data_IF_402880320922
#
_entry.id   IF_402880320922
#
_cell.length_a   1.000
_cell.length_b   1.000
_cell.length_c   1.000
_cell.angle_alpha   90.00
_cell.angle_beta   90.00
_cell.angle_gamma   90.00
#
_symmetry.space_group_name_H-M   'P 1'
#
loop_
_entity.id
_entity.type
_entity.pdbx_description
1 polymer ?
#
# COMPACT_ATOMS: atom_id res chain seq x y z
N UNK A 1 31.35 -3.75 -56.58
CA UNK A 1 31.97 -3.65 -55.74
C UNK A 1 30.89 -2.93 -54.53
N UNK A 2 30.35 -3.64 -53.69
CA UNK A 2 29.68 -3.16 -52.33
C UNK A 2 30.53 -2.05 -51.67
N UNK A 3 30.15 -0.63 -51.72
CA UNK A 3 30.45 -0.15 -50.11
C UNK A 3 29.95 -0.34 -49.34
N UNK A 4 31.25 -0.44 -48.04
CA UNK A 4 30.54 -0.29 -46.59
C UNK A 4 30.85 0.86 -46.10
N UNK A 5 29.24 1.44 -45.94
CA UNK A 5 29.38 2.86 -45.18
C UNK A 5 29.76 2.19 -43.63
N UNK A 6 30.56 3.45 -43.52
CA UNK A 6 30.80 3.36 -41.97
C UNK A 6 30.09 4.12 -41.14
N UNK A 7 29.56 3.84 -39.99
CA UNK A 7 29.20 5.02 -38.78
C UNK A 7 30.23 6.25 -38.97
N UNK A 8 29.84 7.37 -39.06
CA UNK A 8 30.86 8.80 -38.30
C UNK A 8 31.17 8.84 -37.18
N UNK A 9 31.33 9.17 -35.96
CA UNK A 9 31.84 9.80 -34.78
C UNK A 9 30.48 10.41 -34.66
N UNK A 10 30.53 11.48 -35.58
CA UNK A 10 29.54 12.57 -34.98
C UNK A 10 27.84 11.92 -34.62
N UNK A 11 27.81 10.97 -35.71
CA UNK A 11 26.20 10.17 -35.71
C UNK A 11 26.26 9.56 -33.83
N UNK A 12 27.47 9.03 -33.37
CA UNK A 12 27.30 8.27 -32.22
C UNK A 12 27.05 9.46 -31.41
N UNK A 13 27.96 10.31 -31.61
CA UNK A 13 28.34 11.52 -30.51
C UNK A 13 26.41 12.09 -30.30
N UNK A 14 25.94 12.25 -31.13
CA UNK A 14 24.65 12.91 -31.41
C UNK A 14 23.78 11.85 -30.82
N UNK A 15 23.86 10.37 -30.66
CA UNK A 15 22.98 9.66 -29.95
C UNK A 15 22.63 9.18 -29.03
N UNK A 16 24.31 9.41 -28.56
CA UNK A 16 24.29 9.45 -26.69
C UNK A 16 23.75 10.39 -26.14
N UNK A 17 24.37 11.93 -26.64
CA UNK A 17 23.53 12.99 -26.64
C UNK A 17 21.95 13.13 -26.22
N UNK A 18 21.19 12.71 -26.90
CA UNK A 18 19.99 12.16 -27.15
C UNK A 18 19.47 11.26 -26.05
N UNK A 19 20.31 9.73 -25.66
CA UNK A 19 19.83 9.07 -24.90
C UNK A 19 19.82 9.72 -23.84
N UNK A 20 21.27 10.21 -23.26
CA UNK A 20 21.24 10.98 -22.09
C UNK A 20 19.89 11.70 -21.66
N UNK A 21 19.67 12.86 -22.17
CA UNK A 21 18.53 13.47 -22.05
C UNK A 21 17.49 12.84 -21.72
N UNK A 22 17.28 12.03 -22.73
CA UNK A 22 15.67 10.79 -22.37
C UNK A 22 15.74 10.14 -21.34
N UNK A 23 17.35 9.89 -20.94
CA UNK A 23 17.36 8.83 -19.67
C UNK A 23 17.26 9.92 -18.48
N UNK A 24 17.45 11.18 -18.36
CA UNK A 24 17.36 11.68 -17.29
C UNK A 24 16.09 11.98 -16.93
N UNK A 25 15.34 12.34 -17.90
CA UNK A 25 13.63 12.58 -17.76
C UNK A 25 12.77 11.57 -17.26
N UNK A 26 13.51 10.67 -17.76
CA UNK A 26 12.43 9.17 -17.87
C UNK A 26 12.93 8.68 -16.16
N UNK A 27 13.98 8.55 -15.77
CA UNK A 27 14.04 8.79 -14.38
C UNK A 27 13.07 9.31 -13.21
N UNK A 28 13.00 10.64 -13.65
CA UNK A 28 11.94 11.15 -12.34
C UNK A 28 10.82 10.80 -12.23
N UNK A 29 10.01 10.73 -13.83
CA UNK A 29 8.83 10.23 -14.40
C UNK A 29 8.47 8.66 -13.70
N UNK A 30 9.85 7.89 -13.67
CA UNK A 30 9.10 6.75 -13.22
C UNK A 30 9.13 6.29 -11.76
N UNK A 31 10.25 7.65 -10.94
CA UNK A 31 9.83 7.63 -9.55
C UNK A 31 8.25 8.10 -8.83
N UNK A 32 8.04 9.18 -9.49
CA UNK A 32 6.49 9.19 -9.35
C UNK A 32 5.18 8.42 -9.75
N UNK A 33 5.43 7.42 -10.78
CA UNK A 33 5.04 6.47 -10.81
C UNK A 33 4.64 5.22 -10.29
N UNK A 34 5.91 4.68 -9.71
CA UNK A 34 6.01 4.01 -8.37
C UNK A 34 5.24 4.23 -7.36
N UNK A 35 5.66 5.46 -6.93
CA UNK A 35 4.68 5.91 -5.59
C UNK A 35 3.39 5.81 -5.78
N UNK A 36 2.57 5.89 -6.62
CA UNK A 36 1.27 6.26 -6.93
C UNK A 36 0.47 4.75 -6.74
N UNK A 37 1.53 3.90 -7.73
CA UNK A 37 1.00 2.22 -7.38
C UNK A 37 1.51 1.60 -6.70
N UNK A 38 2.29 2.26 -5.63
CA UNK A 38 2.23 1.89 -4.34
C UNK A 38 0.93 1.73 -3.41
N UNK A 39 0.75 3.07 -3.69
CA UNK A 39 -0.70 4.28 -2.77
C UNK A 39 -1.46 3.55 -3.27
N UNK A 40 -2.10 2.98 -4.63
CA UNK A 40 -2.88 2.08 -5.49
C UNK A 40 -3.21 0.87 -4.65
N UNK A 41 -1.92 0.68 -4.64
CA UNK A 41 -2.29 -1.24 -4.01
C UNK A 41 -2.33 -1.43 -2.35
N UNK A 42 -2.12 0.22 -1.69
CA UNK A 42 -2.34 0.31 -0.14
C UNK A 42 -4.11 0.43 0.10
N UNK A 43 -4.47 1.55 -0.56
CA UNK A 43 -6.04 1.36 -1.00
C UNK A 43 -6.47 -0.11 -0.67
N UNK A 44 -6.02 -0.49 -2.12
CA UNK A 44 -7.06 -2.34 -2.63
C UNK A 44 -6.84 -3.22 -1.56
N UNK A 45 -5.70 -3.00 -1.21
CA UNK A 45 -5.64 -4.07 0.51
C UNK A 45 -5.79 -3.67 1.50
N UNK A 46 -6.11 -2.18 1.93
CA UNK A 46 -6.77 -2.18 2.83
C UNK A 46 -8.38 -2.26 2.94
N UNK A 47 -9.05 -2.27 1.32
CA UNK A 47 -10.29 -2.09 1.40
C UNK A 47 -10.89 -3.71 1.29
N UNK A 48 -9.68 -4.91 0.67
CA UNK A 48 -10.32 -5.59 1.13
C UNK A 48 -10.08 -6.54 2.29
N UNK A 49 -9.31 -6.09 3.02
CA UNK A 49 -9.21 -6.14 4.89
C UNK A 49 -10.61 -6.01 5.47
N UNK A 50 -10.97 -4.37 4.75
CA UNK A 50 -12.28 -3.98 5.39
C UNK A 50 -13.45 -4.88 5.17
N UNK A 51 -13.63 -5.50 3.98
CA UNK A 51 -14.72 -6.23 3.24
C UNK A 51 -14.72 -7.00 4.07
N UNK A 52 -13.56 -8.03 4.77
CA UNK A 52 -13.56 -9.13 5.17
C UNK A 52 -13.81 -9.43 6.67
N UNK A 53 -13.34 -8.12 7.02
CA UNK A 53 -14.25 -7.17 8.87
C UNK A 53 -15.59 -7.23 8.25
N UNK A 54 -16.68 -6.29 7.48
CA UNK A 54 -17.97 -6.29 7.31
C UNK A 54 -18.58 -7.31 7.18
N UNK A 55 -17.97 -8.62 6.09
CA UNK A 55 -18.20 -10.12 6.21
C UNK A 55 -18.67 -10.91 7.57
N UNK A 56 -17.46 -10.70 8.59
CA UNK A 56 -17.41 -11.46 9.75
C UNK A 56 -18.34 -10.84 10.21
N UNK A 57 -18.15 -9.38 11.07
CA UNK A 57 -19.52 -8.75 10.92
C UNK A 57 -20.93 -9.63 11.31
N UNK A 58 -21.15 -9.56 9.70
CA UNK A 58 -23.38 -9.76 9.42
C UNK A 58 -22.91 -11.36 9.69
N UNK A 59 -22.12 -11.95 9.67
CA UNK A 59 -22.10 -13.47 9.74
C UNK A 59 -21.79 -14.03 11.37
N UNK A 60 -20.95 -13.64 11.61
CA UNK A 60 -20.61 -13.75 13.27
C UNK A 60 -21.38 -13.12 14.15
N UNK A 61 -21.26 -11.77 13.83
CA UNK A 61 -21.42 -10.46 14.60
C UNK A 61 -22.42 -9.94 14.87
N UNK A 62 -23.78 -10.79 14.23
CA UNK A 62 -24.93 -10.52 14.08
C UNK A 62 -24.95 -9.09 13.26
N UNK A 63 -24.69 -8.36 12.54
CA UNK A 63 -24.32 -6.81 12.53
C UNK A 63 -24.13 -6.18 13.67
N UNK A 64 -23.42 -6.16 15.16
CA UNK A 64 -23.10 -5.44 15.82
C UNK A 64 -21.90 -5.69 16.34
N UNK A 65 -21.64 -7.01 16.63
CA UNK A 65 -20.35 -7.03 17.35
C UNK A 65 -19.27 -7.19 15.83
N UNK A 66 -18.15 -6.68 15.78
CA UNK A 66 -16.79 -6.72 15.40
C UNK A 66 -15.76 -7.48 15.69
N UNK A 67 -15.11 -8.18 15.03
CA UNK A 67 -13.66 -8.80 14.86
C UNK A 67 -12.86 -8.45 16.22
N UNK A 68 -12.33 -8.73 17.13
CA UNK A 68 -11.48 -8.24 18.28
C UNK A 68 -10.49 -7.63 17.35
N UNK A 69 -10.01 -6.28 18.53
CA UNK A 69 -8.47 -5.84 18.08
C UNK A 69 -7.53 -6.92 18.16
N UNK A 70 -6.23 -6.69 17.20
CA UNK A 70 -5.74 -7.46 17.83
C UNK A 70 -3.59 -6.44 17.26
N UNK A 71 -2.68 -7.07 17.74
CA UNK A 71 -1.67 -6.43 17.15
C UNK A 71 -1.11 -6.90 15.65
N UNK A 72 -0.53 -5.51 15.39
CA UNK A 72 -0.17 -5.86 13.92
C UNK A 72 0.63 -7.00 13.54
N UNK A 73 0.61 -7.55 12.56
CA UNK A 73 1.10 -9.14 12.22
C UNK A 73 0.44 -10.68 12.92
N UNK A 74 -0.52 -10.23 14.16
CA UNK A 74 -1.05 -11.34 14.56
C UNK A 74 -1.87 -11.46 13.74
N UNK A 75 -2.70 -13.28 13.56
CA UNK A 75 -3.72 -13.67 12.83
C UNK A 75 -5.11 -12.67 13.73
N UNK A 76 -5.73 -12.26 13.31
CA UNK A 76 -6.89 -11.68 13.41
C UNK A 76 -7.83 -12.87 13.55
N UNK A 77 -8.93 -12.71 14.06
CA UNK A 77 -10.48 -13.57 13.64
C UNK A 77 -10.29 -13.20 12.54
N UNK A 78 -10.24 -12.90 11.58
CA UNK A 78 -11.02 -13.04 9.95
C UNK A 78 -9.43 -13.92 9.72
N UNK A 79 -8.80 -14.55 10.49
CA UNK A 79 -7.79 -14.81 9.51
C UNK A 79 -8.49 -16.41 10.09
N UNK A 80 -8.38 -16.77 11.10
CA UNK A 80 -9.04 -18.17 11.86
C UNK A 80 -9.97 -18.82 11.55
N UNK A 81 -11.11 -17.68 11.41
CA UNK A 81 -12.41 -17.62 10.80
C UNK A 81 -12.40 -18.00 8.94
N UNK A 82 -11.49 -17.86 8.52
CA UNK A 82 -11.48 -17.94 7.12
C UNK A 82 -11.78 -16.58 6.26
N UNK A 83 -12.21 -15.82 6.54
CA UNK A 83 -12.22 -14.56 5.89
C UNK A 83 -11.22 -13.41 5.32
N UNK A 84 -10.19 -14.41 5.79
CA UNK A 84 -8.58 -13.98 5.12
C UNK A 84 -7.63 -14.79 5.08
N UNK A 85 -6.98 -15.29 4.04
CA UNK A 85 -6.52 -16.42 4.46
C UNK A 85 -5.09 -15.87 5.20
N UNK A 86 -4.45 -14.48 4.40
CA UNK A 86 -3.32 -13.68 5.74
C UNK A 86 -3.64 -12.60 5.53
N UNK A 87 -2.88 -11.70 6.04
CA UNK A 87 -2.98 -10.59 5.71
C UNK A 87 -1.95 -9.64 4.96
N UNK A 88 -2.48 -9.15 3.96
CA UNK A 88 -1.72 -8.74 2.59
C UNK A 88 0.15 -8.02 3.18
N UNK A 89 0.79 -7.73 2.44
CA UNK A 89 1.91 -7.19 2.38
C UNK A 89 2.57 -5.60 1.79
N UNK A 90 2.03 -4.91 2.34
CA UNK A 90 2.19 -3.58 2.09
C UNK A 90 4.03 -3.49 0.98
N UNK A 91 3.59 -2.13 0.20
CA UNK A 91 4.80 -1.91 -1.28
C UNK A 91 6.03 -2.22 -0.18
N UNK A 92 5.93 -1.59 1.10
CA UNK A 92 7.08 -1.32 1.84
C UNK A 92 7.38 -2.26 2.59
N UNK A 93 8.99 -2.68 3.24
CA UNK A 93 9.50 -3.95 3.68
C UNK A 93 9.03 -3.91 5.11
N UNK A 94 8.56 -2.26 6.00
CA UNK A 94 8.92 -2.16 6.93
C UNK A 94 7.12 -1.65 7.23
N UNK A 95 6.70 -1.82 6.27
CA UNK A 95 4.86 -1.71 6.34
C UNK A 95 4.09 -3.14 7.18
N UNK A 96 3.03 -2.66 7.59
CA UNK A 96 1.97 -3.56 8.23
C UNK A 96 0.65 -3.10 8.20
N UNK A 97 -0.19 -4.27 7.98
CA UNK A 97 -1.48 -4.01 8.15
C UNK A 97 -2.03 -4.52 9.70
N UNK A 98 -2.76 -3.50 9.74
CA UNK A 98 -3.57 -3.92 11.54
C UNK A 98 -5.05 -3.61 11.15
N UNK A 99 -5.57 -4.13 11.76
CA UNK A 99 -7.34 -4.72 12.35
C UNK A 99 -7.58 -3.96 13.43
N UNK A 100 -7.77 -3.07 13.56
CA UNK A 100 -8.59 -1.68 14.74
C UNK A 100 -10.02 -2.03 15.03
N UNK A 101 -10.05 -2.34 16.05
CA UNK A 101 -11.53 -2.44 16.91
C UNK A 101 -11.53 -1.71 18.28
N UNK A 102 -11.41 -0.38 18.40
CA UNK A 102 -11.30 -0.03 19.21
C UNK A 102 -12.35 1.01 20.33
N UNK A 103 -12.81 1.23 20.94
CA UNK A 103 -13.39 2.35 22.12
C UNK A 103 -14.76 0.75 21.88
N UNK A 104 -14.44 -0.04 22.73
CA UNK A 104 -15.55 -1.44 22.79
C UNK A 104 -16.75 -1.75 21.75
N UNK A 105 -15.87 -1.76 20.72
CA UNK A 105 -16.86 -2.05 19.32
C UNK A 105 -17.65 -0.78 18.60
N UNK A 106 -17.17 0.70 18.93
CA UNK A 106 -17.99 1.68 18.29
C UNK A 106 -17.16 2.05 17.27
N UNK A 107 -15.63 1.55 17.00
CA UNK A 107 -14.96 2.42 16.19
C UNK A 107 -13.98 1.44 15.15
N UNK A 108 -14.28 0.96 13.95
CA UNK A 108 -13.73 -0.05 13.66
C UNK A 108 -13.11 0.99 11.80
N UNK A 109 -11.59 0.27 11.98
CA UNK A 109 -10.94 1.05 10.87
C UNK A 109 -10.00 -0.38 10.59
N UNK A 110 -9.16 -0.19 9.00
CA UNK A 110 -7.66 -0.73 9.31
C UNK A 110 -6.83 -0.01 8.91
N UNK A 111 -5.62 0.30 9.36
CA UNK A 111 -4.26 1.07 9.53
C UNK A 111 -2.99 0.05 8.56
N UNK A 112 -2.60 0.99 8.40
CA UNK A 112 -1.70 0.68 7.74
C UNK A 112 -0.10 1.74 8.21
N UNK A 113 0.39 0.42 8.95
CA UNK A 113 1.03 1.71 9.86
C UNK A 113 2.99 1.30 9.21
N UNK A 114 3.60 2.34 8.75
CA UNK A 114 5.01 2.85 8.25
C UNK A 114 5.05 2.52 6.84
N UNK A 115 3.94 2.58 6.12
CA UNK A 115 3.29 2.82 4.88
C UNK A 115 3.93 3.81 3.89
N UNK A 116 5.41 4.40 4.01
CA UNK A 116 5.16 5.59 3.42
C UNK A 116 6.95 5.25 2.69
N UNK A 117 7.27 6.05 1.75
CA UNK A 117 8.74 5.78 1.07
C UNK A 117 9.96 5.93 1.52
N UNK A 118 9.71 6.28 3.27
CA UNK A 118 10.45 6.47 4.23
C UNK A 118 10.91 5.45 5.55
N UNK A 119 9.43 5.42 5.83
CA UNK A 119 9.41 4.97 7.51
C UNK A 119 10.18 4.40 7.86
N UNK A 120 10.68 4.44 8.87
CA UNK A 120 11.46 4.18 10.02
C UNK A 120 10.32 3.31 11.09
N UNK A 121 10.29 1.63 11.56
CA UNK A 121 9.17 0.83 11.95
C UNK A 121 9.40 1.95 13.77
N UNK A 122 7.81 1.92 13.90
CA UNK A 122 7.92 2.50 15.23
C UNK A 122 7.36 3.99 15.22
N UNK A 123 7.65 4.94 14.35
CA UNK A 123 7.41 6.57 14.32
C UNK A 123 5.57 6.35 14.12
N UNK A 124 4.69 6.67 14.73
CA UNK A 124 3.12 6.68 14.24
C UNK A 124 2.90 7.81 13.64
N UNK A 125 4.20 8.50 12.43
CA UNK A 125 4.31 9.64 11.80
C UNK A 125 3.24 9.57 10.25
N UNK A 126 3.68 8.13 10.57
CA UNK A 126 3.01 7.68 8.54
C UNK A 126 2.25 6.82 8.59
N UNK A 127 1.29 6.54 9.50
CA UNK A 127 0.15 5.91 9.34
C UNK A 127 -1.14 6.10 8.50
N UNK A 128 -1.77 5.01 7.48
CA UNK A 128 -2.73 5.40 6.70
C UNK A 128 -4.01 4.78 7.37
N UNK A 129 -5.32 5.06 7.17
CA UNK A 129 -5.96 4.39 7.68
C UNK A 129 -7.56 4.35 6.73
N UNK A 130 -8.19 3.49 6.86
CA UNK A 130 -9.16 2.85 6.36
C UNK A 130 -10.45 2.56 7.02
N UNK A 131 -11.55 3.73 7.26
CA UNK A 131 -12.92 4.02 8.01
C UNK A 131 -13.49 3.13 7.50
N UNK A 132 -14.23 2.18 8.59
CA UNK A 132 -15.10 1.30 8.13
C UNK A 132 -16.43 2.22 9.05
N UNK A 133 -16.42 2.07 10.38
CA UNK A 133 -17.67 2.87 11.28
C UNK A 133 -17.00 3.32 12.56
N UNK A 134 -17.61 4.33 12.55
CA UNK A 134 -17.10 4.94 13.88
C UNK A 134 -16.31 6.32 13.62
N UNK A 135 -15.95 7.05 14.91
CA UNK A 135 -14.97 8.35 14.56
C UNK A 135 -13.33 7.73 14.61
N UNK A 136 -13.22 7.13 13.42
CA UNK A 136 -11.93 6.71 13.00
C UNK A 136 -10.61 7.34 13.52
N UNK A 137 -9.57 7.08 14.03
CA UNK A 137 -8.63 7.87 14.85
C UNK A 137 -7.06 7.97 14.22
N UNK A 138 -6.40 9.11 14.11
CA UNK A 138 -4.87 9.15 13.26
C UNK A 138 -4.59 8.79 11.94
N UNK A 139 -3.71 9.28 11.64
CA UNK A 139 -3.01 9.03 10.42
C UNK A 139 -3.75 10.09 8.80
N UNK A 140 -3.49 9.57 7.44
CA UNK A 140 -3.84 9.96 6.67
C UNK A 140 -5.14 9.09 6.05
N UNK A 141 -6.09 9.48 5.88
CA UNK A 141 -7.44 8.94 5.53
C UNK A 141 -7.78 8.85 3.78
N UNK A 142 -7.84 7.58 3.79
CA UNK A 142 -8.01 6.83 2.64
C UNK A 142 -9.10 6.53 1.71
N UNK A 143 -10.54 6.85 2.05
CA UNK A 143 -11.83 6.78 2.02
C UNK A 143 -12.16 7.59 0.94
#
# INVERSE_FOLDING_TARGET
MKSRSGFTLIELLVVIVIIGILAGVGIASYNGSLDKSRMAKVIADMKEIAEAGKKWNIVNGGGTTWPADVYPDQPSTLISDGYLEKFPRPPWSSGTYDWENWDAGATQQVTCRDCTSGGTFGAWTNTYYYCIRGNCRGGIRLN
#
